data_IF_182994581195
#
_entry.id   IF_182994581195
#
_cell.length_a   1.000
_cell.length_b   1.000
_cell.length_c   1.000
_cell.angle_alpha   90.00
_cell.angle_beta   90.00
_cell.angle_gamma   90.00
#
_symmetry.space_group_name_H-M   'P 1'
#
loop_
_entity.id
_entity.type
_entity.pdbx_description
1 polymer ?
#
# COMPACT_ATOMS: atom_id res chain seq x y z
N UNK A 1 -35.13 -14.36 11.84
CA UNK A 1 -35.25 -14.39 11.87
C UNK A 1 -35.06 -14.73 11.43
N UNK A 2 -35.19 -14.35 11.90
CA UNK A 2 -34.57 -14.98 11.50
C UNK A 2 -34.05 -13.88 11.19
N UNK A 3 -34.09 -13.82 11.60
CA UNK A 3 -33.11 -13.98 11.57
C UNK A 3 -32.46 -13.73 11.27
N UNK A 4 -32.94 -13.43 11.26
CA UNK A 4 -32.04 -13.85 11.08
C UNK A 4 -31.06 -13.45 10.96
N UNK A 5 -31.54 -13.23 10.68
CA UNK A 5 -30.40 -13.40 10.99
C UNK A 5 -29.80 -13.56 10.65
N UNK A 6 -29.76 -12.39 11.34
CA UNK A 6 -28.87 -12.76 10.86
C UNK A 6 -28.09 -12.22 10.31
N UNK A 7 -28.05 -12.38 10.59
CA UNK A 7 -27.43 -12.11 10.43
C UNK A 7 -27.09 -11.89 10.72
N UNK A 8 -26.50 -12.15 10.59
CA UNK A 8 -25.63 -11.79 10.70
C UNK A 8 -24.70 -11.36 10.91
N UNK A 9 -25.01 -11.53 10.54
CA UNK A 9 -24.17 -11.29 10.79
C UNK A 9 -23.55 -10.63 11.12
N UNK A 10 -23.84 -10.62 11.05
CA UNK A 10 -22.90 -10.46 11.56
C UNK A 10 -22.07 -10.42 11.98
N UNK A 11 -21.93 -10.24 12.12
CA UNK A 11 -21.48 -10.41 12.51
C UNK A 11 -20.51 -10.77 12.47
N UNK A 12 -20.13 -10.08 13.08
CA UNK A 12 -19.45 -9.94 13.10
C UNK A 12 -18.95 -9.74 13.68
N UNK A 13 -18.83 -9.64 14.14
CA UNK A 13 -18.42 -9.62 14.61
C UNK A 13 -18.09 -8.89 15.05
N UNK A 14 -17.90 -8.53 14.98
CA UNK A 14 -17.45 -8.15 15.80
C UNK A 14 -16.87 -8.02 16.71
N UNK A 15 -16.06 -9.12 17.19
CA UNK A 15 -15.42 -9.29 17.91
C UNK A 15 -14.28 -8.95 17.07
N UNK A 16 -13.93 -8.82 16.29
CA UNK A 16 -12.70 -8.87 15.86
C UNK A 16 -12.30 -7.70 15.29
N UNK A 17 -12.97 -7.08 15.71
CA UNK A 17 -12.99 -5.70 15.55
C UNK A 17 -12.17 -5.02 17.05
N UNK A 18 -12.18 -5.97 17.55
CA UNK A 18 -11.31 -5.29 18.85
C UNK A 18 -10.19 -4.41 18.62
N UNK A 19 -9.34 -4.91 17.41
CA UNK A 19 -8.18 -4.33 17.70
C UNK A 19 -8.54 -3.58 16.89
N UNK A 20 -8.97 -2.39 17.11
CA UNK A 20 -9.49 -1.96 15.86
C UNK A 20 -8.65 -0.62 15.34
N UNK A 21 -7.67 -0.85 15.78
CA UNK A 21 -6.34 -0.49 15.17
C UNK A 21 -5.65 -0.55 14.33
N UNK A 22 -5.92 -2.22 13.27
CA UNK A 22 -5.84 -3.22 12.91
C UNK A 22 -6.54 -3.61 11.61
N UNK A 23 -7.75 -3.02 11.50
CA UNK A 23 -9.43 -3.06 10.84
C UNK A 23 -9.13 -2.60 9.35
N UNK A 24 -8.87 -1.22 9.55
CA UNK A 24 -8.38 -0.57 8.27
C UNK A 24 -7.08 -0.34 7.87
N UNK A 25 -6.45 -0.55 6.48
CA UNK A 25 -5.48 -0.12 5.99
C UNK A 25 -4.96 1.39 6.16
N UNK A 26 -3.78 1.60 6.31
CA UNK A 26 -3.20 2.55 6.37
C UNK A 26 -2.58 3.21 5.43
N UNK A 27 -2.12 4.54 5.67
CA UNK A 27 -1.35 5.26 4.26
C UNK A 27 -0.05 4.47 4.76
N UNK A 28 0.65 5.08 5.88
CA UNK A 28 1.79 4.34 6.28
C UNK A 28 2.36 4.09 7.78
N UNK A 29 2.08 2.81 8.04
CA UNK A 29 2.18 2.10 9.29
C UNK A 29 3.61 1.66 9.75
N UNK A 30 4.21 2.73 10.60
CA UNK A 30 5.29 3.02 10.81
C UNK A 30 5.59 1.28 11.85
N UNK A 31 4.54 0.97 12.69
CA UNK A 31 4.88 0.63 13.84
C UNK A 31 4.62 -1.35 12.93
N UNK A 32 3.94 -1.67 11.98
CA UNK A 32 3.88 -2.41 11.52
C UNK A 32 5.49 -3.07 10.35
N UNK A 33 5.92 -1.54 9.94
CA UNK A 33 6.91 -1.44 9.61
C UNK A 33 8.33 -2.04 10.43
N UNK A 34 8.09 -1.15 11.40
CA UNK A 34 9.21 -1.72 12.48
C UNK A 34 8.92 -2.80 12.96
N UNK A 35 8.14 -3.65 13.25
CA UNK A 35 7.88 -5.27 13.67
C UNK A 35 9.07 -5.97 12.78
N UNK A 36 8.71 -5.34 11.00
CA UNK A 36 9.95 -6.20 10.28
C UNK A 36 11.24 -6.19 10.51
N UNK A 37 11.64 -5.44 11.21
CA UNK A 37 12.82 -5.39 11.31
C UNK A 37 13.42 -5.74 13.54
N UNK A 38 12.69 -5.87 13.61
CA UNK A 38 12.29 -6.07 15.16
C UNK A 38 12.94 -4.93 15.74
N UNK A 39 12.39 -3.86 15.38
CA UNK A 39 12.03 -2.41 15.92
C UNK A 39 13.21 -1.41 15.81
N UNK A 40 14.57 -2.07 14.72
CA UNK A 40 15.54 -1.27 14.34
C UNK A 40 15.04 -0.02 13.44
N UNK A 41 14.72 1.09 14.11
CA UNK A 41 14.77 2.40 13.92
C UNK A 41 15.73 2.59 12.44
N UNK A 42 17.05 2.50 12.83
CA UNK A 42 17.82 2.99 12.22
C UNK A 42 17.78 2.11 11.13
N UNK A 43 17.45 1.11 11.22
CA UNK A 43 17.60 0.31 10.16
C UNK A 43 15.92 0.31 9.27
N UNK A 44 15.25 0.53 9.73
CA UNK A 44 13.86 0.68 8.91
C UNK A 44 14.02 2.14 8.47
N UNK A 45 14.47 3.13 8.99
CA UNK A 45 14.76 4.58 8.55
C UNK A 45 15.56 4.64 7.08
N UNK A 46 16.45 3.66 6.78
CA UNK A 46 17.51 3.23 5.98
C UNK A 46 16.63 2.12 4.72
N UNK A 47 15.92 1.27 5.15
CA UNK A 47 15.00 1.07 4.24
C UNK A 47 13.97 1.64 3.54
N UNK A 48 13.30 2.73 4.30
CA UNK A 48 12.25 3.89 3.91
C UNK A 48 12.53 4.64 2.56
N UNK A 49 13.92 4.91 3.34
CA UNK A 49 14.37 5.53 2.15
C UNK A 49 14.66 5.17 1.00
N UNK A 50 15.26 4.01 0.96
CA UNK A 50 15.48 3.50 -0.43
C UNK A 50 14.45 2.87 -1.28
N UNK A 51 13.54 2.56 -0.34
CA UNK A 51 12.20 2.37 -1.17
C UNK A 51 11.24 3.16 -1.45
N UNK A 52 11.64 4.67 -0.67
CA UNK A 52 10.69 5.87 -0.93
C UNK A 52 11.28 6.12 -2.36
N UNK A 53 12.74 6.19 -2.59
CA UNK A 53 13.12 7.02 -3.85
C UNK A 53 12.80 5.28 -4.97
N UNK A 54 12.97 4.29 -4.49
CA UNK A 54 12.12 3.25 -5.65
C UNK A 54 10.94 3.62 -6.59
N UNK A 55 10.00 4.05 -4.99
CA UNK A 55 8.68 3.69 -5.60
C UNK A 55 8.68 4.97 -6.53
N UNK A 56 9.26 5.78 -6.36
CA UNK A 56 9.24 7.57 -7.18
C UNK A 56 9.14 7.03 -8.36
N UNK A 57 10.71 6.46 -8.87
CA UNK A 57 10.71 5.73 -10.21
C UNK A 57 10.36 4.88 -10.90
N UNK A 58 9.66 3.83 -9.52
CA UNK A 58 8.30 2.84 -10.34
C UNK A 58 7.47 3.92 -10.73
N UNK A 59 6.83 4.66 -9.83
CA UNK A 59 5.39 5.69 -10.50
C UNK A 59 6.22 5.98 -11.83
N UNK A 60 7.10 6.70 -12.18
CA UNK A 60 7.18 7.27 -13.58
C UNK A 60 7.17 6.00 -14.35
N UNK A 61 8.02 5.07 -14.29
CA UNK A 61 7.93 3.85 -15.24
C UNK A 61 6.25 3.66 -15.39
N UNK A 62 5.65 3.37 -14.57
CA UNK A 62 4.40 2.85 -14.48
C UNK A 62 3.73 3.85 -15.42
N UNK A 63 3.91 4.93 -15.31
CA UNK A 63 2.93 6.20 -16.42
C UNK A 63 3.24 5.77 -17.74
N UNK A 64 4.81 5.71 -18.04
CA UNK A 64 5.42 5.24 -19.33
C UNK A 64 4.48 3.98 -20.14
N UNK A 65 4.89 3.08 -19.21
CA UNK A 65 4.52 1.57 -19.33
C UNK A 65 2.33 1.51 -19.85
N UNK A 66 1.68 2.44 -18.80
CA UNK A 66 0.38 2.60 -19.36
C UNK A 66 0.11 3.55 -20.62
N UNK A 67 0.81 4.31 -20.46
CA UNK A 67 1.04 5.00 -22.11
C UNK A 67 1.20 4.16 -23.75
N UNK A 68 1.95 3.42 -23.37
CA UNK A 68 2.07 2.96 -24.23
C UNK A 68 1.67 1.06 -24.07
N UNK A 69 0.71 1.13 -23.34
CA UNK A 69 0.20 -0.55 -23.14
C UNK A 69 0.68 -1.43 -23.00
N UNK A 70 1.36 -1.11 -22.53
CA UNK A 70 2.77 -2.32 -22.38
C UNK A 70 2.11 -3.08 -20.64
N UNK A 71 1.27 -3.84 -21.14
CA UNK A 71 0.39 -4.18 -19.52
C UNK A 71 1.22 -5.31 -19.32
N UNK A 72 2.22 -6.48 -19.87
CA UNK A 72 2.83 -6.90 -18.90
C UNK A 72 4.28 -5.83 -18.13
N UNK A 73 5.08 -4.68 -18.44
CA UNK A 73 5.40 -4.51 -17.86
C UNK A 73 4.11 -3.46 -16.63
N UNK A 74 3.44 -2.83 -16.87
CA UNK A 74 2.94 -2.79 -16.07
C UNK A 74 2.40 -3.78 -14.95
N UNK A 75 2.52 -4.75 -15.01
CA UNK A 75 1.69 -6.18 -14.05
C UNK A 75 3.24 -5.61 -13.28
N UNK A 76 4.39 -6.10 -14.02
CA UNK A 76 5.55 -6.00 -13.15
C UNK A 76 6.00 -4.94 -12.54
N UNK A 77 5.96 -3.97 -12.85
CA UNK A 77 6.48 -3.09 -11.76
C UNK A 77 4.97 -2.75 -11.07
N UNK A 78 3.51 -2.97 -10.95
CA UNK A 78 2.60 -2.75 -9.77
C UNK A 78 3.06 -3.84 -8.79
N UNK A 79 4.01 -5.20 -8.97
CA UNK A 79 4.01 -5.92 -8.66
C UNK A 79 5.69 -5.13 -7.40
N UNK A 80 6.43 -4.94 -8.40
CA UNK A 80 7.14 -4.06 -7.38
C UNK A 80 7.02 -3.26 -6.14
N UNK A 81 6.27 -2.43 -6.26
CA UNK A 81 5.58 -1.32 -5.84
C UNK A 81 4.86 -2.52 -4.59
N UNK A 82 4.05 -3.35 -5.05
CA UNK A 82 3.22 -4.04 -3.84
C UNK A 82 4.27 -4.28 -2.58
N UNK A 83 5.26 -4.83 -3.21
CA UNK A 83 6.58 -5.72 -2.51
C UNK A 83 7.37 -4.35 -1.50
N UNK A 84 7.42 -3.24 -2.27
CA UNK A 84 8.19 -1.84 -1.35
C UNK A 84 6.98 -2.04 -0.56
N UNK A 85 5.66 -1.45 -0.52
CA UNK A 85 4.77 -1.02 0.05
C UNK A 85 4.36 -1.95 1.31
N UNK A 86 4.59 -3.51 1.03
CA UNK A 86 4.23 -3.95 1.82
C UNK A 86 5.39 -3.98 3.21
N UNK A 87 6.36 -3.89 2.65
CA UNK A 87 8.29 -4.17 3.85
C UNK A 87 7.98 -2.93 4.47
N UNK A 88 7.56 -1.76 3.84
CA UNK A 88 7.45 -0.39 4.39
C UNK A 88 6.10 -0.59 5.88
N UNK A 89 5.17 -0.64 5.67
CA UNK A 89 4.09 -0.52 5.88
C UNK A 89 3.03 0.53 5.24
N UNK A 90 2.85 0.26 4.09
CA UNK A 90 2.55 1.16 2.80
C UNK A 90 1.31 0.69 2.64
N UNK A 91 0.29 0.30 3.28
CA UNK A 91 -1.22 -0.34 3.60
C UNK A 91 -1.66 -0.51 2.48
N UNK A 92 -2.09 0.69 2.26
CA UNK A 92 -3.14 0.94 1.32
C UNK A 92 -2.97 1.51 -0.61
N UNK A 93 -1.60 1.68 -0.27
CA UNK A 93 -0.91 1.58 -1.81
C UNK A 93 -0.62 0.24 -2.16
N UNK A 94 -0.04 -0.91 -1.11
CA UNK A 94 0.18 -2.23 -1.24
C UNK A 94 -1.25 -2.78 -1.80
N UNK A 95 -2.71 -2.27 -0.95
CA UNK A 95 -3.85 -2.76 -1.58
C UNK A 95 -3.79 -2.35 -3.29
N UNK A 96 -3.59 -0.95 -3.74
CA UNK A 96 -3.78 -0.47 -4.99
C UNK A 96 -3.38 -1.26 -5.85
N UNK A 97 -1.51 -1.52 -5.60
CA UNK A 97 -0.86 -2.09 -6.53
C UNK A 97 -1.28 -3.48 -6.40
N UNK A 98 -1.63 -4.15 -5.87
CA UNK A 98 -2.39 -5.86 -6.13
C UNK A 98 -3.52 -5.91 -6.93
N UNK A 99 -4.43 -4.31 -6.79
CA UNK A 99 -5.41 -4.31 -7.60
C UNK A 99 -5.35 -3.73 -8.95
N UNK A 100 -4.36 -3.19 -9.47
CA UNK A 100 -3.45 -2.68 -10.73
C UNK A 100 -3.38 -3.96 -11.20
N UNK A 101 -2.40 -4.74 -10.48
CA UNK A 101 -1.91 -5.67 -10.97
C UNK A 101 -2.82 -7.22 -11.44
N UNK A 102 -3.78 -7.37 -10.78
CA UNK A 102 -4.80 -8.21 -10.79
C UNK A 102 -5.36 -7.36 -11.75
N UNK A 103 -5.57 -6.55 -12.24
CA UNK A 103 -6.61 -6.05 -13.15
C UNK A 103 -5.47 -6.01 -14.66
N UNK A 104 -4.36 -6.43 -14.73
CA UNK A 104 -3.82 -6.64 -16.27
C UNK A 104 -3.94 -7.76 -16.65
N UNK A 105 -4.85 -9.11 -15.75
CA UNK A 105 -5.46 -10.17 -16.67
C UNK A 105 -6.64 -9.89 -16.74
N UNK A 106 -7.30 -8.77 -17.21
CA UNK A 106 -8.14 -8.11 -18.16
C UNK A 106 -8.01 -6.87 -18.61
N UNK A 107 -6.45 -6.50 -18.92
CA UNK A 107 -6.79 -5.31 -19.06
C UNK A 107 -7.37 -3.99 -20.07
N UNK A 108 -8.08 -4.70 -21.08
CA UNK A 108 -9.19 -4.09 -21.39
C UNK A 108 -9.93 -3.34 -20.71
N UNK A 109 -10.59 -4.41 -19.42
CA UNK A 109 -11.27 -3.61 -18.47
C UNK A 109 -10.88 -2.40 -17.51
N UNK A 110 -9.37 -2.58 -17.30
CA UNK A 110 -8.59 -1.33 -16.80
C UNK A 110 -9.61 -0.25 -16.60
N UNK A 111 -10.00 0.45 -15.16
CA UNK A 111 -10.76 1.55 -15.32
C UNK A 111 -9.99 2.95 -14.60
N UNK A 112 -10.31 3.95 -15.49
CA UNK A 112 -9.27 5.33 -15.07
C UNK A 112 -9.13 5.52 -13.55
N UNK A 113 -10.34 5.30 -13.04
CA UNK A 113 -10.19 5.90 -11.45
C UNK A 113 -9.52 4.55 -11.13
N UNK A 114 -9.24 3.07 -11.22
CA UNK A 114 -8.60 2.31 -10.30
C UNK A 114 -6.89 3.18 -10.83
N UNK A 115 -6.36 3.52 -11.34
CA UNK A 115 -5.20 4.34 -11.86
C UNK A 115 -4.94 5.39 -10.98
N UNK A 116 -6.03 6.04 -10.91
CA UNK A 116 -6.19 6.99 -10.24
C UNK A 116 -6.08 7.18 -8.74
N UNK A 117 -6.92 6.12 -8.27
CA UNK A 117 -6.44 6.02 -7.17
C UNK A 117 -5.01 4.98 -6.60
N UNK A 118 -4.54 4.66 -7.30
CA UNK A 118 -2.90 4.01 -7.43
C UNK A 118 -2.01 5.07 -6.94
N UNK A 119 -2.18 6.33 -8.15
CA UNK A 119 -1.14 7.26 -7.72
C UNK A 119 -1.35 8.25 -6.91
N UNK A 120 -2.87 8.29 -6.24
CA UNK A 120 -3.01 9.31 -5.29
C UNK A 120 -2.43 8.21 -3.84
N UNK A 121 -2.62 7.07 -3.81
CA UNK A 121 -2.09 6.60 -2.13
C UNK A 121 -0.76 6.55 -2.84
N UNK A 122 0.12 6.15 -3.78
CA UNK A 122 1.68 6.83 -3.80
C UNK A 122 2.06 8.22 -3.88
N UNK A 123 1.03 9.14 -3.93
CA UNK A 123 1.45 10.45 -3.59
C UNK A 123 1.26 10.86 -2.09
N UNK A 124 0.29 10.04 -1.68
CA UNK A 124 0.23 9.98 0.01
C UNK A 124 1.09 9.77 0.62
N UNK A 125 1.55 8.31 -0.06
CA UNK A 125 2.71 7.90 1.73
C UNK A 125 3.97 8.31 1.26
N UNK A 126 4.33 8.93 0.03
CA UNK A 126 5.48 10.00 -0.01
C UNK A 126 5.52 11.21 0.72
N UNK A 127 4.42 11.81 0.77
CA UNK A 127 4.25 12.71 1.66
C UNK A 127 4.34 11.95 3.21
N UNK A 128 3.78 10.78 4.07
CA UNK A 128 4.09 10.65 5.16
C UNK A 128 5.43 10.52 5.03
N UNK A 129 5.89 9.86 4.26
CA UNK A 129 7.60 9.02 4.13
C UNK A 129 8.33 10.63 4.53
N UNK A 130 7.76 11.41 3.92
CA UNK A 130 8.41 12.84 4.33
C UNK A 130 8.98 13.36 5.47
N UNK A 131 7.45 13.45 6.23
CA UNK A 131 7.46 13.84 7.51
C UNK A 131 8.12 12.84 7.95
N UNK A 132 7.92 11.85 7.89
CA UNK A 132 8.60 10.53 9.03
C UNK A 132 10.21 10.66 8.82
N UNK A 133 10.95 10.79 7.87
CA UNK A 133 12.32 10.97 7.48
C UNK A 133 12.53 12.05 7.97
N UNK A 134 12.14 13.45 8.45
CA UNK A 134 12.42 14.54 9.03
C UNK A 134 12.32 14.26 10.36
N UNK A 135 11.53 13.31 10.86
CA UNK A 135 11.76 13.69 12.44
C UNK A 135 13.06 13.11 12.91
N UNK A 136 13.56 13.38 13.71
CA UNK A 136 15.19 12.73 14.57
C UNK A 136 15.08 11.66 14.79
N UNK A 137 15.93 10.38 14.74
CA UNK A 137 15.64 9.05 15.08
C UNK A 137 14.85 8.72 16.43
N UNK A 138 15.82 9.84 17.68
CA UNK A 138 14.67 9.32 18.71
C UNK A 138 13.29 9.47 19.15
N UNK A 139 12.72 9.90 18.31
CA UNK A 139 11.23 10.46 18.20
C UNK A 139 10.51 9.14 17.94
N UNK A 140 11.33 8.34 17.83
CA UNK A 140 9.97 6.98 17.84
C UNK A 140 9.88 6.29 18.58
#
# INVERSE_FOLDING_TARGET
ETLGVHSESPARPLGQSVRGDSAAPKVFDTVAGLRRVDGDVSLYRKIVRLFSKEMVDDGEQLKVHLLHRDWKQVADTAHKVKGSASTIGAQRLEAEAKGLQQAMKSPETLREDRVDAFFRELSAVQEEISHFLDLPEGHQ
#
